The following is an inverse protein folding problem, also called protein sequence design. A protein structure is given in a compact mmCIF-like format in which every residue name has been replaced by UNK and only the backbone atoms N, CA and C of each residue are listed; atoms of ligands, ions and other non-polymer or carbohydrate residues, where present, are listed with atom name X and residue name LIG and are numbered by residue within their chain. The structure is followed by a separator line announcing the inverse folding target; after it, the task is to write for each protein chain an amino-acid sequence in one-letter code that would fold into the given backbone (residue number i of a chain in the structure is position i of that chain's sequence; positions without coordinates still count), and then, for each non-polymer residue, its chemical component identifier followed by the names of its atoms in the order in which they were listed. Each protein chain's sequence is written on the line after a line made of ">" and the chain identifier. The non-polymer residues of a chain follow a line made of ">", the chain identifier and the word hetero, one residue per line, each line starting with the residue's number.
data_IF_739155067947
#
_entry.id   IF_739155067947
#
_cell.length_a   1.000
_cell.length_b   1.000
_cell.length_c   1.000
_cell.angle_alpha   90.00
_cell.angle_beta   90.00
_cell.angle_gamma   90.00
#
_symmetry.space_group_name_H-M   'P 1'
#
loop_
_entity.id
_entity.type
_entity.pdbx_description
1 polymer ?
#
# COMPACT_ATOMS: atom_id res chain seq x y z
N UNK A 1 -14.67 -6.44 14.36
CA UNK A 1 -13.85 -6.28 13.77
C UNK A 1 -13.96 -4.80 12.91
N UNK A 2 -14.60 -5.18 11.35
CA UNK A 2 -15.10 -4.02 10.59
C UNK A 2 -15.56 -2.61 10.86
N UNK A 3 -16.34 -2.91 12.04
CA UNK A 3 -16.72 -1.41 12.60
C UNK A 3 -16.18 -0.46 13.01
N UNK A 4 -14.81 -1.00 13.70
CA UNK A 4 -13.83 -0.33 14.31
C UNK A 4 -12.89 0.65 13.51
N UNK A 5 -12.32 -0.52 12.21
CA UNK A 5 -11.36 0.01 11.41
C UNK A 5 -12.28 1.03 10.14
N UNK A 6 -13.31 1.16 10.42
CA UNK A 6 -13.82 2.31 9.57
C UNK A 6 -14.03 3.18 10.34
N UNK A 7 -14.36 3.60 11.47
CA UNK A 7 -14.19 4.43 12.29
C UNK A 7 -13.11 5.16 12.33
N UNK A 8 -11.32 4.77 12.55
CA UNK A 8 -10.66 5.28 12.38
C UNK A 8 -9.76 6.04 11.18
N UNK A 9 -10.62 5.20 9.93
CA UNK A 9 -9.93 5.45 8.74
C UNK A 9 -11.24 7.04 8.61
N UNK A 10 -12.48 7.16 8.78
CA UNK A 10 -13.02 7.90 8.61
C UNK A 10 -12.51 9.31 9.38
N UNK A 11 -12.03 8.62 10.94
CA UNK A 11 -11.07 9.98 11.33
C UNK A 11 -9.70 10.45 10.60
N UNK A 12 -9.06 9.51 10.12
CA UNK A 12 -7.94 10.12 9.60
C UNK A 12 -8.45 10.54 8.23
N UNK A 13 -9.04 9.98 7.48
CA UNK A 13 -9.81 10.85 6.20
C UNK A 13 -10.06 12.19 6.88
N UNK A 14 -10.68 12.59 7.86
CA UNK A 14 -11.18 13.81 8.09
C UNK A 14 -9.60 14.67 8.49
N UNK A 15 -9.09 14.05 9.77
CA UNK A 15 -7.72 14.83 9.89
C UNK A 15 -6.79 14.94 8.50
N UNK A 16 -6.93 14.17 7.63
CA UNK A 16 -5.94 14.51 6.29
C UNK A 16 -6.92 16.28 5.49
N UNK A 17 -7.89 16.03 5.37
CA UNK A 17 -8.74 16.82 4.94
C UNK A 17 -8.48 18.03 5.70
N UNK A 18 -8.81 18.18 7.03
CA UNK A 18 -8.85 19.38 7.76
C UNK A 18 -6.89 20.12 7.25
N UNK A 19 -5.67 19.03 8.00
CA UNK A 19 -4.71 19.21 7.69
C UNK A 19 -4.22 20.16 6.05
N UNK A 20 -4.74 19.40 4.88
CA UNK A 20 -4.91 20.12 3.37
C UNK A 20 -5.51 21.23 3.60
N UNK A 21 -6.22 21.60 4.21
CA UNK A 21 -7.14 22.77 4.08
C UNK A 21 -6.49 24.11 4.67
N UNK A 22 -5.60 23.56 5.69
CA UNK A 22 -4.45 24.56 6.27
C UNK A 22 -3.24 25.21 5.56
N UNK A 23 -2.96 24.37 4.85
CA UNK A 23 -1.85 24.97 3.68
C UNK A 23 -2.01 26.14 2.90
N UNK A 24 -0.99 26.56 3.37
CA UNK A 24 -1.47 28.12 1.98
C UNK A 24 -1.14 27.41 0.50
N UNK A 25 -1.30 28.52 0.06
CA UNK A 25 -1.86 28.15 -1.36
C UNK A 25 -0.02 28.90 -1.96
N UNK A 26 0.62 28.06 -1.96
CA UNK A 26 2.29 28.49 -2.39
C UNK A 26 2.41 27.58 -4.04
N UNK A 27 3.48 28.17 -4.45
CA UNK A 27 3.90 27.35 -5.83
C UNK A 27 4.35 26.10 -5.40
N UNK A 28 5.01 24.79 -6.43
CA UNK A 28 5.17 23.81 -5.55
C UNK A 28 6.73 23.70 -4.55
N UNK A 29 7.55 24.73 -5.31
CA UNK A 29 8.76 24.93 -5.07
C UNK A 29 8.81 25.39 -3.89
N UNK A 30 8.25 26.26 -3.33
CA UNK A 30 7.93 27.23 -2.31
C UNK A 30 7.69 26.36 -0.93
N UNK A 31 6.76 25.15 -1.16
CA UNK A 31 6.23 24.25 0.30
C UNK A 31 7.70 23.55 0.44
N UNK A 32 7.42 23.74 1.84
CA UNK A 32 8.65 22.99 3.22
C UNK A 32 8.46 21.48 2.95
N UNK A 33 9.52 20.78 3.11
CA UNK A 33 9.15 19.48 2.62
C UNK A 33 8.04 18.84 4.03
N UNK A 34 7.77 19.47 4.95
CA UNK A 34 6.83 18.85 5.55
C UNK A 34 4.82 18.99 5.29
N UNK A 35 5.02 20.50 4.83
CA UNK A 35 4.05 20.97 3.52
C UNK A 35 3.63 20.15 2.47
N UNK A 36 4.74 19.85 1.88
CA UNK A 36 4.55 19.20 1.20
C UNK A 36 4.00 17.73 1.48
N UNK A 37 5.12 16.97 2.33
CA UNK A 37 4.27 15.31 2.92
C UNK A 37 2.53 16.17 2.85
N UNK A 38 1.97 16.71 3.18
CA UNK A 38 0.73 17.26 3.91
C UNK A 38 -0.07 17.05 2.49
N UNK A 39 0.49 18.01 1.54
CA UNK A 39 -0.56 17.79 0.47
C UNK A 39 -0.30 16.78 -0.58
N UNK A 40 0.24 16.05 -0.39
CA UNK A 40 0.42 14.57 -1.06
C UNK A 40 -0.12 13.67 -0.03
N UNK A 41 -0.23 13.71 1.30
CA UNK A 41 -1.42 12.80 1.52
C UNK A 41 -2.60 11.89 0.99
N UNK A 42 -3.40 12.60 0.71
CA UNK A 42 -4.54 12.03 -0.39
C UNK A 42 -4.51 11.36 -1.66
N UNK A 43 -3.24 11.78 -1.86
CA UNK A 43 -2.61 10.48 -3.26
C UNK A 43 -1.66 9.15 -2.93
N UNK A 44 -1.83 9.24 -1.49
CA UNK A 44 -1.45 8.25 -0.70
C UNK A 44 -2.64 7.25 -0.34
N UNK A 45 -3.69 7.78 -0.04
CA UNK A 45 -4.87 7.45 0.31
C UNK A 45 -5.53 6.66 -0.99
N UNK A 46 -5.48 7.43 -2.00
CA UNK A 46 -5.82 6.98 -3.61
C UNK A 46 -4.82 6.10 -4.30
N UNK A 47 -4.11 5.74 -3.91
CA UNK A 47 -3.11 4.68 -4.37
C UNK A 47 -3.38 3.43 -3.43
N UNK A 48 -3.46 3.84 -1.83
CA UNK A 48 -3.68 2.34 -0.96
C UNK A 48 -4.89 1.97 -1.18
N UNK A 49 -6.06 2.62 -1.75
CA UNK A 49 -7.57 2.19 -1.89
C UNK A 49 -7.55 1.53 -3.41
N UNK A 50 -6.32 1.51 -4.09
CA UNK A 50 -6.34 0.44 -5.51
C UNK A 50 -5.72 -0.83 -5.25
N UNK A 51 -4.92 -0.54 -3.65
CA UNK A 51 -4.23 -2.31 -3.56
C UNK A 51 -5.62 -2.64 -2.31
N UNK A 52 -6.35 -1.89 -1.59
CA UNK A 52 -7.24 -2.64 -0.67
C UNK A 52 -8.17 -2.92 -1.49
N UNK A 53 -8.57 -3.07 -2.76
CA UNK A 53 -9.87 -3.73 -3.59
C UNK A 53 -9.43 -4.85 -3.71
N UNK A 54 -8.15 -5.35 -4.00
CA UNK A 54 -7.43 -6.64 -4.07
C UNK A 54 -7.52 -7.64 -2.84
N UNK A 55 -8.59 -8.15 -2.38
CA UNK A 55 -8.71 -8.10 -0.52
C UNK A 55 -7.30 -9.63 -0.32
N UNK A 56 -7.50 -10.50 -1.65
CA UNK A 56 -6.49 -11.31 -1.80
C UNK A 56 -4.86 -11.48 -2.06
N UNK A 57 -4.87 -9.35 -2.11
CA UNK A 57 -3.49 -8.81 -2.27
C UNK A 57 -3.17 -8.43 -1.06
N UNK A 58 -3.59 -8.06 -0.22
CA UNK A 58 -3.02 -7.53 0.84
C UNK A 58 -3.25 -8.24 1.85
N UNK A 59 -3.47 -9.68 2.25
CA UNK A 59 -3.56 -10.24 2.81
C UNK A 59 -4.08 -10.15 4.32
N UNK A 60 -3.75 -10.51 5.51
CA UNK A 60 -3.96 -9.26 7.16
C UNK A 60 -4.08 -8.04 7.29
N UNK A 61 -3.48 -7.21 6.02
CA UNK A 61 -3.45 -5.82 6.14
C UNK A 61 -4.51 -5.18 5.68
N UNK A 62 -4.66 -3.76 6.84
CA UNK A 62 -5.98 -3.11 6.49
C UNK A 62 -5.95 -2.21 5.87
N UNK A 63 -6.55 -1.52 5.19
CA UNK A 63 -6.60 -0.03 4.66
C UNK A 63 -5.84 0.67 5.06
N UNK A 64 -5.87 0.90 6.72
CA UNK A 64 -4.52 1.82 7.66
C UNK A 64 -3.38 1.22 7.34
N UNK A 65 -3.37 0.31 7.58
CA UNK A 65 -1.77 -0.32 7.33
C UNK A 65 -0.94 -0.14 5.92
N UNK A 66 -2.12 -0.11 5.14
CA UNK A 66 -1.85 0.08 3.31
C UNK A 66 -1.42 1.42 3.36
N UNK A 67 -1.91 2.57 3.95
CA UNK A 67 -1.86 4.15 4.14
C UNK A 67 -0.50 4.40 5.08
N UNK A 68 -0.31 3.83 5.88
CA UNK A 68 1.08 4.05 6.61
C UNK A 68 1.99 3.49 5.94
N UNK A 69 1.77 2.54 5.26
CA UNK A 69 3.18 2.04 4.80
C UNK A 69 3.55 2.84 3.51
N UNK A 70 2.47 3.74 2.53
CA UNK A 70 2.43 4.79 1.88
C UNK A 70 2.81 5.94 2.24
N UNK A 71 3.11 6.35 3.49
CA UNK A 71 3.02 7.67 4.08
C UNK A 71 4.23 7.51 4.80
N UNK A 72 4.92 6.47 4.52
CA UNK A 72 6.17 6.10 5.54
C UNK A 72 7.14 6.40 4.16
N UNK A 73 6.52 5.74 2.53
CA UNK A 73 7.28 6.11 1.40
C UNK A 73 7.31 7.27 1.43
N UNK A 74 6.01 8.03 0.95
CA UNK A 74 5.96 9.43 0.91
C UNK A 74 7.57 10.16 1.65
N UNK A 75 6.94 10.23 3.21
CA UNK A 75 8.17 10.67 4.23
C UNK A 75 9.58 10.62 3.33
N UNK A 76 9.86 9.51 3.15
CA UNK A 76 10.87 9.01 2.39
C UNK A 76 11.92 9.51 1.57
N UNK A 77 10.40 9.38 0.59
CA UNK A 77 10.35 10.40 -1.21
C UNK A 77 10.76 11.91 -0.72
N UNK A 78 9.72 12.45 -0.18
CA UNK A 78 10.38 13.77 0.29
C UNK A 78 11.60 14.00 0.93
N UNK A 79 12.05 13.14 1.65
CA UNK A 79 13.75 13.28 2.06
C UNK A 79 14.81 13.62 1.23
N UNK A 80 14.05 12.71 -0.15
CA UNK A 80 15.60 12.49 -1.09
C UNK A 80 15.22 13.40 -2.44
N UNK A 81 13.94 14.10 -2.02
CA UNK A 81 13.41 14.88 -3.23
C UNK A 81 14.56 15.78 -3.41
N UNK A 82 15.26 15.92 -4.50
CA UNK A 82 16.01 17.40 -5.03
C UNK A 82 15.58 18.38 -5.74
N UNK A 83 15.16 19.54 -5.50
CA UNK A 83 14.46 20.47 -6.36
C UNK A 83 14.70 20.83 -7.38
N UNK A 84 16.84 21.25 -7.11
CA UNK A 84 16.78 21.84 -7.99
C UNK A 84 17.08 20.98 -9.68
N UNK A 85 17.14 19.09 -9.63
CA UNK A 85 16.66 18.50 -10.54
C UNK A 85 15.53 18.86 -11.24
N UNK A 86 14.74 19.12 -10.50
CA UNK A 86 13.16 19.14 -10.84
C UNK A 86 12.69 20.49 -11.29
N UNK A 87 13.08 21.46 -11.11
CA UNK A 87 13.07 23.05 -12.11
C UNK A 87 12.88 22.83 -13.11
N UNK A 88 14.05 21.84 -13.87
CA UNK A 88 14.05 21.91 -15.25
C UNK A 88 12.90 21.14 -16.09
N UNK A 89 11.87 21.24 -15.73
CA UNK A 89 10.93 19.87 -16.29
C UNK A 89 9.61 21.02 -16.20
N UNK A 90 9.36 20.73 -17.55
CA UNK A 90 7.64 21.76 -17.92
C UNK A 90 6.92 21.79 -17.21
N UNK A 91 6.49 20.28 -16.45
CA UNK A 91 5.29 20.16 -15.37
C UNK A 91 6.22 19.85 -14.04
N UNK A 92 6.14 20.73 -13.07
CA UNK A 92 6.58 19.96 -12.21
C UNK A 92 5.66 19.34 -11.21
N UNK A 93 4.75 19.75 -11.45
CA UNK A 93 3.31 19.18 -10.52
C UNK A 93 3.31 17.36 -11.06
N UNK A 94 2.94 17.72 -12.30
CA UNK A 94 3.34 16.27 -12.52
C UNK A 94 4.40 15.31 -11.93
N UNK A 95 5.66 15.94 -12.73
CA UNK A 95 6.67 14.84 -12.46
C UNK A 95 6.61 14.50 -11.06
N UNK A 96 6.73 15.34 -9.84
CA UNK A 96 6.99 15.24 -8.40
C UNK A 96 5.96 14.19 -8.28
N UNK A 97 4.75 14.35 -8.85
CA UNK A 97 2.87 13.26 -8.58
C UNK A 97 3.54 12.15 -9.18
N UNK A 98 4.33 11.69 -10.25
CA UNK A 98 4.85 10.29 -10.24
C UNK A 98 5.94 10.00 -9.57
N UNK A 99 6.94 10.66 -9.50
CA UNK A 99 7.87 10.04 -8.61
C UNK A 99 7.68 10.20 -7.27
N UNK A 100 6.52 10.38 -6.39
CA UNK A 100 5.79 9.99 -5.22
C UNK A 100 4.96 8.73 -5.78
N UNK A 101 4.04 8.92 -6.43
CA UNK A 101 3.20 7.64 -6.52
C UNK A 101 4.26 6.33 -6.94
N UNK A 102 5.38 6.47 -7.74
CA UNK A 102 6.21 5.46 -7.69
C UNK A 102 7.03 4.81 -6.25
N UNK A 103 7.37 5.80 -5.67
CA UNK A 103 7.88 5.77 -4.04
C UNK A 103 6.86 4.90 -3.67
N UNK A 104 5.80 5.42 -3.31
CA UNK A 104 4.50 4.93 -2.51
C UNK A 104 3.80 3.52 -2.86
N UNK A 105 3.65 3.14 -3.94
CA UNK A 105 3.48 2.05 -4.64
C UNK A 105 4.31 0.92 -4.22
N UNK A 106 5.90 1.38 -4.55
CA UNK A 106 6.89 0.51 -3.99
C UNK A 106 6.79 0.14 -2.88
N UNK A 107 6.29 1.35 -1.35
CA UNK A 107 6.37 0.71 -0.10
C UNK A 107 5.33 0.13 0.08
N UNK A 108 4.17 0.27 -0.21
CA UNK A 108 3.09 -0.82 0.15
C UNK A 108 2.90 -2.34 -0.63
N UNK A 109 3.57 -2.32 -1.57
CA UNK A 109 3.75 -3.56 -1.98
C UNK A 109 4.87 -4.37 -1.52
N UNK A 110 5.90 -3.78 -1.07
CA UNK A 110 7.24 -4.42 -0.43
C UNK A 110 6.66 -4.70 1.24
N UNK A 111 5.73 -3.85 1.77
CA UNK A 111 5.06 -4.04 3.17
C UNK A 111 3.83 -4.96 2.68
N UNK A 112 3.03 -5.44 2.20
CA UNK A 112 2.32 -6.57 1.76
C UNK A 112 3.16 -7.94 1.23
N UNK A 113 3.97 -7.59 0.99
CA UNK A 113 4.81 -8.90 0.30
C UNK A 113 5.16 -9.20 1.36
N UNK A 114 5.89 -8.62 2.92
CA UNK A 114 5.81 -8.82 4.01
C UNK A 114 5.17 -9.43 4.88
N UNK A 115 4.23 -9.25 4.74
CA UNK A 115 3.27 -9.68 5.68
C UNK A 115 1.61 -10.50 5.40
N UNK A 116 1.86 -11.04 3.81
CA UNK A 116 0.99 -11.29 3.03
C UNK A 116 0.68 -12.86 3.62
N UNK A 117 1.81 -13.08 4.29
CA UNK A 117 1.86 -15.15 4.47
C UNK A 117 2.29 -15.61 6.00
N UNK A 118 2.26 -16.56 6.44
CA UNK A 118 2.45 -17.00 7.73
C UNK A 118 4.41 -17.11 7.65
N UNK A 119 4.59 -17.06 6.30
CA UNK A 119 6.30 -17.79 6.42
C UNK A 119 6.33 -16.44 4.91
N UNK A 120 7.14 -15.70 5.95
CA UNK A 120 8.16 -14.52 5.13
C UNK A 120 8.85 -14.79 4.09
N UNK A 121 7.93 -14.95 2.76
CA UNK A 121 9.47 -15.00 1.53
C UNK A 121 10.13 -13.93 1.13
N UNK A 122 11.73 -13.91 1.18
CA UNK A 122 12.44 -12.87 0.55
C UNK A 122 11.82 -12.17 -0.55
N UNK A 123 12.42 -10.61 -0.85
CA UNK A 123 12.03 -9.93 -1.90
C UNK A 123 12.12 -9.93 -3.49
N UNK A 124 13.48 -10.98 -3.25
CA UNK A 124 13.92 -10.93 -4.22
C UNK A 124 13.29 -12.50 -5.08
N UNK A 125 13.27 -13.49 -3.89
CA UNK A 125 12.49 -14.44 -4.43
C UNK A 125 10.78 -14.48 -4.93
N UNK A 126 10.23 -13.46 -4.11
CA UNK A 126 9.06 -13.25 -4.65
C UNK A 126 8.73 -12.23 -5.91
N UNK A 127 9.76 -11.74 -6.47
CA UNK A 127 10.23 -10.88 -7.77
C UNK A 127 10.35 -12.08 -9.02
N UNK A 128 10.93 -13.46 -8.41
CA UNK A 128 11.84 -14.38 -9.07
C UNK A 128 10.07 -15.07 -9.57
N UNK A 129 9.51 -15.49 -8.89
CA UNK A 129 8.02 -16.14 -8.51
C UNK A 129 7.22 -15.40 -9.85
N UNK A 130 7.06 -13.59 -9.73
CA UNK A 130 6.56 -13.10 -10.71
C UNK A 130 6.73 -12.67 -12.07
N UNK A 131 8.28 -12.91 -12.28
CA UNK A 131 8.84 -13.00 -13.57
C UNK A 131 8.52 -14.78 -14.32
N UNK A 132 8.43 -15.44 -13.04
CA UNK A 132 8.47 -17.41 -13.98
C UNK A 132 7.49 -17.59 -13.72
N UNK A 133 6.13 -16.87 -13.33
CA UNK A 133 4.80 -17.47 -13.01
C UNK A 133 4.44 -18.73 -13.95
N UNK A 134 5.00 -18.69 -14.91
CA UNK A 134 4.33 -19.79 -16.02
C UNK A 134 5.11 -20.57 -15.87
N UNK A 135 6.27 -20.65 -15.77
CA UNK A 135 7.29 -21.63 -15.83
C UNK A 135 8.22 -22.68 -14.80
N UNK A 136 7.68 -22.07 -13.70
CA UNK A 136 8.17 -22.84 -12.44
C UNK A 136 7.19 -23.05 -11.39
N UNK A 137 6.00 -24.44 -11.49
CA UNK A 137 5.03 -24.68 -10.83
C UNK A 137 5.62 -25.12 -9.45
N UNK A 138 6.26 -25.27 -9.18
CA UNK A 138 6.78 -25.67 -7.71
C UNK A 138 6.79 -24.34 -6.75
N UNK A 139 7.91 -23.24 -7.26
CA UNK A 139 7.62 -21.80 -6.58
C UNK A 139 6.57 -21.62 -6.88
N UNK A 140 5.81 -21.26 -7.39
CA UNK A 140 4.02 -20.91 -7.42
C UNK A 140 3.90 -21.65 -6.00
N UNK A 141 3.22 -22.88 -6.56
CA UNK A 141 2.76 -23.51 -5.21
C UNK A 141 3.47 -23.31 -4.11
N UNK A 142 4.59 -22.97 -3.81
CA UNK A 142 5.03 -22.63 -2.56
C UNK A 142 4.33 -21.06 -1.83
N UNK A 143 4.41 -20.15 -3.26
CA UNK A 143 4.38 -19.21 -2.96
C UNK A 143 2.78 -19.31 -2.34
N UNK A 144 1.77 -20.02 -2.97
CA UNK A 144 0.15 -19.95 -2.77
C UNK A 144 0.11 -20.08 -1.30
N UNK A 145 0.83 -21.81 -1.11
CA UNK A 145 0.84 -22.17 0.27
C UNK A 145 1.57 -21.31 1.39
N UNK A 146 1.75 -20.15 1.04
CA UNK A 146 2.50 -19.28 2.24
C UNK A 146 1.59 -18.55 2.31
N UNK A 147 0.42 -18.35 1.33
CA UNK A 147 -0.55 -17.45 2.02
C UNK A 147 -1.73 -17.55 3.06
N UNK A 148 -2.16 -16.77 3.57
CA UNK A 148 -3.10 -16.72 4.93
C UNK A 148 -4.23 -17.36 3.83
N UNK A 149 -5.10 -19.04 4.11
CA UNK A 149 -6.11 -19.25 3.89
C UNK A 149 -7.17 -18.37 5.14
N UNK A 150 -8.76 -18.87 4.84
CA UNK A 150 -9.65 -18.59 5.48
C UNK A 150 -10.17 -19.99 6.08
N UNK A 151 -10.10 -20.16 7.32
CA UNK A 151 -10.66 -21.94 7.65
C UNK A 151 -11.90 -21.69 7.38
N UNK A 152 -12.90 -20.90 7.37
CA UNK A 152 -14.91 -20.21 7.08
C UNK A 152 -14.33 -20.42 5.34
N UNK A 153 -13.53 -20.44 5.45
CA UNK A 153 -13.86 -20.36 3.28
C UNK A 153 -14.51 -22.03 3.06
N UNK A 154 -15.44 -21.34 2.44
CA UNK A 154 -15.93 -23.57 1.50
C UNK A 154 -15.07 -23.01 0.21
N UNK A 155 -14.61 -24.25 0.02
CA UNK A 155 -13.96 -24.61 -1.32
C UNK A 155 -14.89 -24.66 -2.41
N UNK A 156 -16.42 -24.25 -2.18
CA UNK A 156 -17.44 -24.27 -3.33
C UNK A 156 -18.73 -24.11 -2.58
N UNK A 157 -19.88 -23.53 -3.36
CA UNK A 157 -21.17 -22.78 -2.56
C UNK A 157 -21.83 -24.34 -2.13
N UNK A 158 -21.79 -25.46 -2.57
CA UNK A 158 -22.21 -26.80 -2.29
C UNK A 158 -21.38 -27.50 -0.79
N UNK A 159 -20.25 -26.82 -0.73
CA UNK A 159 -19.46 -27.55 0.45
C UNK A 159 -19.72 -27.07 1.55
N UNK A 160 -19.85 -27.72 2.84
CA UNK A 160 -19.96 -27.21 4.39
C UNK A 160 -18.52 -26.83 4.32
N UNK A 161 -18.96 -25.62 4.92
CA UNK A 161 -17.41 -24.97 5.75
C UNK A 161 -16.42 -26.33 6.54
N UNK A 162 -15.49 -26.39 6.74
CA UNK A 162 -14.78 -27.00 7.45
C UNK A 162 -15.10 -26.56 8.83
N UNK A 163 -15.45 -27.11 9.51
CA UNK A 163 -15.60 -26.95 11.02
C UNK A 163 -14.61 -28.11 12.02
N UNK A 164 -13.77 -27.28 12.26
CA UNK A 164 -12.87 -27.68 13.78
C UNK A 164 -13.17 -28.42 14.86
N UNK A 165 -13.19 -29.44 15.26
CA UNK A 165 -13.73 -30.14 16.29
C UNK A 165 -13.52 -29.49 17.26
N UNK A 166 -13.65 -28.88 18.20
CA UNK A 166 -13.92 -28.96 20.20
C UNK A 166 -13.63 -30.02 20.71
N UNK A 167 -12.14 -30.19 21.27
CA UNK A 167 -11.44 -31.42 21.46
C UNK A 167 -11.88 -30.68 23.26
#
# INVERSE_FOLDING_TARGET
>A
MKKYNIRNYVSYKKDVLAATKRLPNLKLNEYSREQLIIKFLPLVENIARKFSTAQQASGVMTILDLIQSGNLGLVQAAKKLDYDKWLESDDLEKTIKSFFSKRIKGSIRRQTDKNRGTMRIPEHKINEIRKNFDKDKKMVEMYFNSLFLSIDASPSDEDMAYQIPDE
#
